data_IF_817405464052
#
_entry.id   IF_817405464052
#
_cell.length_a   1.000
_cell.length_b   1.000
_cell.length_c   1.000
_cell.angle_alpha   90.00
_cell.angle_beta   90.00
_cell.angle_gamma   90.00
#
_symmetry.space_group_name_H-M   'P 1'
#
loop_
_entity.id
_entity.type
_entity.pdbx_description
1 polymer ?
#
# COMPACT_ATOMS: atom_id res chain seq x y z
N UNK A 1 -4.29 2.62 23.24
CA UNK A 1 -3.19 1.88 23.96
C UNK A 1 -2.27 1.85 23.20
N UNK A 2 -1.10 1.82 23.87
CA UNK A 2 0.39 2.06 23.38
C UNK A 2 0.64 0.73 22.48
N UNK A 3 1.30 1.34 21.08
CA UNK A 3 2.01 0.71 20.84
C UNK A 3 3.28 0.16 20.95
N UNK A 4 3.45 -1.23 20.89
CA UNK A 4 4.74 -1.92 21.09
C UNK A 4 5.48 -1.99 20.07
N UNK A 5 6.87 -2.62 20.25
CA UNK A 5 7.64 -3.08 19.51
C UNK A 5 7.89 -4.78 19.09
N UNK A 6 6.73 -5.02 18.81
CA UNK A 6 6.46 -5.95 18.15
C UNK A 6 6.14 -6.52 16.62
N UNK A 7 6.04 -7.62 16.44
CA UNK A 7 5.14 -8.29 15.25
C UNK A 7 5.62 -7.40 14.15
N UNK A 8 4.66 -7.08 13.23
CA UNK A 8 5.30 -5.81 11.86
C UNK A 8 6.39 -4.96 12.64
N UNK A 9 5.94 -3.98 14.00
CA UNK A 9 6.69 -2.96 14.16
C UNK A 9 8.25 -3.08 14.24
N UNK A 10 8.20 -4.51 14.87
CA UNK A 10 10.01 -5.02 15.09
C UNK A 10 10.40 -5.60 13.76
N UNK A 11 9.62 -6.16 13.01
CA UNK A 11 9.85 -6.73 11.84
C UNK A 11 10.29 -5.33 10.91
N UNK A 12 9.88 -4.15 10.68
CA UNK A 12 10.12 -3.05 9.68
C UNK A 12 11.03 -2.71 10.84
N UNK A 13 11.73 -2.70 12.27
CA UNK A 13 12.87 -2.11 13.10
C UNK A 13 13.84 -2.97 12.67
N UNK A 14 14.06 -4.32 12.44
CA UNK A 14 15.26 -5.17 12.18
C UNK A 14 15.41 -4.49 10.58
N UNK A 15 14.93 -4.18 9.92
CA UNK A 15 15.51 -3.22 8.46
C UNK A 15 16.53 -1.84 8.47
N UNK A 16 16.52 -1.80 9.41
CA UNK A 16 17.20 -0.60 10.12
C UNK A 16 18.87 -1.33 10.23
N UNK A 17 19.66 -0.61 9.75
CA UNK A 17 21.26 -0.68 10.04
C UNK A 17 21.76 -0.21 11.70
N UNK A 18 21.45 -0.89 12.07
CA UNK A 18 21.62 -0.98 13.81
C UNK A 18 20.89 -2.27 14.45
N UNK A 19 21.04 -2.17 15.69
CA UNK A 19 21.13 -2.89 16.54
C UNK A 19 19.70 -2.68 17.36
N UNK A 20 18.77 -3.55 17.47
CA UNK A 20 17.47 -3.33 17.80
C UNK A 20 17.39 -2.79 19.00
N UNK A 21 16.62 -1.66 19.53
CA UNK A 21 16.69 -1.39 20.78
C UNK A 21 14.93 -0.50 21.00
N UNK A 22 14.40 -0.92 22.67
CA UNK A 22 13.55 -0.73 22.87
C UNK A 22 13.04 1.03 22.76
N UNK A 23 14.08 1.69 22.93
CA UNK A 23 13.88 3.42 22.62
C UNK A 23 14.36 4.14 20.96
N UNK A 24 14.68 3.16 20.46
CA UNK A 24 14.60 3.72 18.96
C UNK A 24 16.03 3.88 18.43
N UNK A 25 16.30 3.73 17.73
CA UNK A 25 17.49 3.41 16.67
C UNK A 25 17.66 4.12 15.71
N UNK A 26 18.87 4.84 15.22
CA UNK A 26 19.31 5.75 14.27
C UNK A 26 20.10 4.78 13.59
N UNK A 27 20.18 4.20 11.97
CA UNK A 27 21.15 3.64 11.33
C UNK A 27 22.87 4.29 11.45
N UNK A 28 23.57 3.04 11.24
CA UNK A 28 25.06 3.29 11.44
C UNK A 28 25.36 3.53 9.44
N UNK A 29 24.92 2.78 9.13
CA UNK A 29 24.86 3.27 7.28
C UNK A 29 23.32 2.83 6.85
N UNK A 30 22.55 3.65 6.52
CA UNK A 30 21.06 3.60 6.56
C UNK A 30 21.15 2.20 4.99
N UNK A 31 21.96 2.84 4.14
CA UNK A 31 22.59 2.01 2.72
C UNK A 31 22.47 0.77 3.29
N UNK A 32 22.82 0.09 3.75
CA UNK A 32 23.20 -1.31 4.59
C UNK A 32 21.80 -1.93 5.03
N UNK A 33 21.04 -1.25 5.07
CA UNK A 33 19.33 -1.58 6.08
C UNK A 33 18.99 -2.58 4.84
N UNK A 34 18.00 -3.37 5.33
CA UNK A 34 17.10 -3.96 4.77
C UNK A 34 16.31 -3.36 3.44
N UNK A 35 16.23 -3.39 2.08
CA UNK A 35 15.16 -2.83 1.35
C UNK A 35 13.77 -2.88 1.75
N UNK A 36 12.91 -2.53 1.55
CA UNK A 36 11.44 -1.83 1.72
C UNK A 36 10.70 -1.52 0.52
N UNK A 37 9.49 -2.30 -0.20
CA UNK A 37 9.03 -1.78 -1.07
C UNK A 37 7.75 -1.09 -0.39
N UNK A 38 7.93 0.15 -1.31
CA UNK A 38 7.01 1.68 -0.72
C UNK A 38 5.72 1.20 -1.91
N UNK A 39 4.95 1.75 -1.25
CA UNK A 39 3.32 1.81 -1.99
C UNK A 39 2.95 2.73 -1.54
N UNK A 40 2.26 4.20 -2.62
CA UNK A 40 0.83 5.62 -1.96
C UNK A 40 0.03 4.65 -2.40
N UNK A 41 -1.26 5.54 -1.84
CA UNK A 41 -2.63 5.01 -1.93
C UNK A 41 -3.38 6.62 -2.25
N UNK A 42 -3.59 6.80 -3.08
CA UNK A 42 -4.82 8.01 -3.30
C UNK A 42 -5.27 8.49 -2.17
N UNK A 43 -5.71 7.97 -1.19
CA UNK A 43 -6.19 7.89 0.52
C UNK A 43 -5.30 8.50 1.36
N UNK A 44 -3.94 8.90 1.10
CA UNK A 44 -3.32 9.57 1.74
C UNK A 44 -3.23 11.49 1.21
N UNK A 45 -4.13 12.18 1.67
CA UNK A 45 -4.69 12.81 1.47
C UNK A 45 -3.91 13.84 1.85
N UNK A 46 -3.10 14.07 2.81
CA UNK A 46 -1.94 14.97 3.60
C UNK A 46 -0.17 14.92 2.49
N UNK A 47 -0.35 13.80 1.48
CA UNK A 47 0.82 13.78 0.64
C UNK A 47 0.15 14.39 -0.68
N UNK A 48 1.72 15.36 -1.10
CA UNK A 48 1.79 15.76 -2.42
C UNK A 48 2.05 14.55 -3.36
N UNK A 49 2.70 13.72 -2.59
CA UNK A 49 3.64 12.63 -3.66
C UNK A 49 1.88 11.56 -3.38
N UNK A 50 0.91 11.53 -3.29
CA UNK A 50 -0.02 10.33 -3.48
C UNK A 50 -0.49 10.38 -4.48
N UNK A 51 -0.61 9.60 -5.37
CA UNK A 51 -1.18 8.80 -6.99
C UNK A 51 -2.64 9.40 -6.55
N UNK A 52 -3.31 10.13 -7.73
CA UNK A 52 -4.85 10.12 -8.05
C UNK A 52 -5.68 9.70 -7.58
N UNK A 53 -5.21 8.05 -8.37
CA UNK A 53 -6.19 6.69 -8.26
C UNK A 53 -5.26 5.85 -7.74
N UNK A 54 -6.09 4.93 -6.65
CA UNK A 54 -6.07 3.88 -6.53
C UNK A 54 -4.31 3.65 -5.59
N UNK A 55 -3.64 2.63 -6.08
CA UNK A 55 -2.38 2.77 -5.65
C UNK A 55 -0.86 2.29 -6.56
N UNK A 56 0.44 2.82 -6.64
CA UNK A 56 1.18 2.80 -6.95
C UNK A 56 2.70 2.69 -6.60
N UNK A 57 3.50 1.74 -6.85
CA UNK A 57 4.81 1.61 -6.79
C UNK A 57 5.67 2.04 -6.58
N UNK A 58 6.35 3.25 -5.56
CA UNK A 58 7.05 4.24 -5.71
C UNK A 58 8.50 3.78 -5.27
N UNK A 59 9.22 2.20 -5.29
CA UNK A 59 10.32 2.02 -5.32
C UNK A 59 10.81 1.09 -4.12
N UNK A 60 12.21 1.07 -3.82
CA UNK A 60 12.65 0.59 -2.51
C UNK A 60 13.16 1.70 -1.75
N UNK A 61 12.71 1.34 -0.63
CA UNK A 61 13.20 2.51 0.64
C UNK A 61 13.95 1.76 1.55
N UNK A 62 14.95 2.57 3.10
CA UNK A 62 15.77 1.82 3.57
C UNK A 62 15.25 2.23 4.93
N UNK A 63 15.38 1.62 6.04
CA UNK A 63 14.93 2.03 7.59
C UNK A 63 16.09 2.91 7.69
N UNK A 64 16.38 4.15 8.08
CA UNK A 64 17.51 5.38 8.34
C UNK A 64 17.29 5.26 9.60
N UNK A 65 16.09 5.80 10.40
CA UNK A 65 15.61 5.56 11.50
C UNK A 65 13.75 5.02 12.39
N UNK A 66 14.02 4.42 13.67
CA UNK A 66 13.14 4.50 14.12
C UNK A 66 12.67 4.89 16.19
N UNK A 67 11.85 5.26 16.40
CA UNK A 67 11.54 6.05 17.69
C UNK A 67 10.02 5.55 18.02
N UNK A 68 9.86 5.59 19.44
CA UNK A 68 8.62 5.77 20.12
C UNK A 68 8.32 7.23 20.17
N UNK A 69 6.84 7.79 19.95
CA UNK A 69 6.59 8.90 20.04
C UNK A 69 5.22 9.25 20.88
N UNK A 70 4.85 10.08 21.82
CA UNK A 70 3.76 10.42 21.90
C UNK A 70 2.90 10.81 20.97
N UNK A 71 1.58 10.40 20.46
CA UNK A 71 0.89 10.86 19.42
C UNK A 71 -0.10 11.96 19.89
N UNK A 72 -0.95 12.63 18.94
CA UNK A 72 -1.65 13.35 19.12
C UNK A 72 -3.26 12.56 20.65
N UNK A 73 -3.69 11.31 20.15
CA UNK A 73 -4.35 10.93 20.88
C UNK A 73 -3.58 10.38 22.26
N UNK A 74 -2.75 10.95 22.52
CA UNK A 74 -2.38 10.69 23.96
C UNK A 74 -1.18 9.50 24.51
N UNK A 75 -1.46 8.18 23.20
CA UNK A 75 -0.57 7.02 22.69
C UNK A 75 0.46 6.88 22.22
N UNK A 76 1.74 6.23 23.03
CA UNK A 76 2.81 5.60 22.36
C UNK A 76 2.58 5.08 21.07
N UNK A 77 3.07 5.77 20.04
CA UNK A 77 2.93 5.44 18.67
C UNK A 77 4.84 5.55 18.30
N UNK A 78 5.06 4.05 16.85
CA UNK A 78 6.45 4.25 16.76
C UNK A 78 6.21 4.45 15.05
N UNK A 79 7.07 5.50 15.72
CA UNK A 79 7.40 6.70 14.07
C UNK A 79 8.49 5.34 13.60
N UNK A 80 8.87 5.79 12.42
CA UNK A 80 9.93 5.24 11.06
C UNK A 80 10.21 6.54 9.63
N UNK A 81 11.52 6.48 9.56
CA UNK A 81 12.14 7.28 8.66
C UNK A 81 12.70 6.51 7.82
N UNK A 82 12.38 6.70 6.61
CA UNK A 82 12.40 5.61 5.23
C UNK A 82 13.00 6.73 4.67
N UNK A 83 14.32 6.53 3.75
CA UNK A 83 14.70 6.98 2.38
C UNK A 83 14.74 6.38 1.30
N UNK A 84 14.68 6.94 0.17
CA UNK A 84 14.68 6.33 -1.68
C UNK A 84 15.90 5.90 -1.37
N UNK A 85 15.98 4.41 -1.80
CA UNK A 85 17.00 3.76 -2.14
C UNK A 85 16.88 3.18 -3.56
N UNK A 86 16.80 3.39 -4.63
CA UNK A 86 16.38 3.18 -5.92
C UNK A 86 16.82 3.59 -6.99
N UNK A 87 17.53 2.90 -7.83
CA UNK A 87 18.49 3.16 -9.18
C UNK A 87 16.90 3.67 -9.90
N UNK A 88 15.54 3.45 -10.01
CA UNK A 88 14.86 4.25 -11.02
C UNK A 88 14.78 4.89 -10.55
N UNK A 89 14.41 5.95 -11.57
CA UNK A 89 13.58 7.40 -11.06
C UNK A 89 12.56 7.51 -9.96
N UNK A 90 12.19 7.87 -9.42
CA UNK A 90 11.32 8.55 -8.60
C UNK A 90 9.71 8.92 -9.13
N UNK A 91 8.24 8.39 -9.48
CA UNK A 91 7.10 8.64 -10.14
C UNK A 91 7.02 9.95 -10.26
N UNK A 92 7.72 10.99 -9.59
CA UNK A 92 7.09 12.45 -9.67
C UNK A 92 8.54 12.97 -10.24
N UNK A 93 8.93 12.43 -10.88
CA UNK A 93 10.29 13.35 -11.46
C UNK A 93 9.89 13.22 -13.22
N UNK A 94 10.59 14.18 -13.75
CA UNK A 94 10.21 14.25 -15.20
C UNK A 94 10.40 13.21 -16.22
N UNK A 95 11.89 12.81 -15.72
CA UNK A 95 11.77 11.49 -16.58
C UNK A 95 11.31 10.13 -16.28
N UNK A 96 11.17 9.98 -14.92
CA UNK A 96 9.62 8.80 -15.04
C UNK A 96 8.60 9.25 -15.55
N UNK A 97 7.99 10.55 -15.98
CA UNK A 97 6.77 10.97 -16.88
C UNK A 97 7.32 10.41 -17.80
N UNK A 98 7.76 10.84 -18.60
CA UNK A 98 8.79 10.46 -19.80
C UNK A 98 8.76 9.03 -20.45
N UNK A 99 9.18 8.07 -19.40
CA UNK A 99 9.74 6.69 -19.22
C UNK A 99 8.30 6.09 -18.98
N UNK A 100 7.04 6.71 -18.72
CA UNK A 100 5.69 6.42 -17.84
C UNK A 100 4.92 6.26 -19.49
N UNK A 101 5.46 7.68 -20.16
CA UNK A 101 3.98 7.79 -21.35
C UNK A 101 4.71 6.73 -22.93
N UNK A 102 6.26 6.58 -22.84
CA UNK A 102 6.87 5.59 -24.03
C UNK A 102 6.88 4.71 -23.64
N UNK A 103 6.73 4.21 -22.13
CA UNK A 103 5.58 2.64 -22.05
C UNK A 103 4.61 2.28 -21.93
N UNK A 104 3.83 3.15 -21.77
CA UNK A 104 1.88 2.88 -21.78
C UNK A 104 1.79 2.61 -20.43
N UNK A 105 2.35 2.90 -19.54
CA UNK A 105 2.20 2.11 -18.29
C UNK A 105 1.24 3.20 -17.97
N UNK A 106 -0.49 2.29 -17.78
CA UNK A 106 -1.58 2.87 -17.46
C UNK A 106 -2.20 2.22 -15.94
N UNK A 107 -3.29 2.95 -15.26
CA UNK A 107 -3.32 2.45 -14.55
C UNK A 107 -4.49 0.86 -14.38
N UNK A 108 -4.55 0.00 -13.46
CA UNK A 108 -4.67 -1.19 -13.92
C UNK A 108 -5.96 -1.73 -13.11
N UNK A 109 -7.32 -1.77 -14.15
CA UNK A 109 -8.55 -2.24 -13.29
C UNK A 109 -9.03 -3.66 -13.70
N UNK A 110 -9.31 -4.35 -12.69
CA UNK A 110 -9.54 -5.72 -12.49
C UNK A 110 -10.61 -5.90 -13.86
N UNK A 111 -10.99 -7.01 -14.66
CA UNK A 111 -11.45 -7.00 -16.08
C UNK A 111 -12.97 -6.84 -15.42
N UNK A 112 -13.44 -7.25 -14.19
CA UNK A 112 -14.92 -6.60 -14.05
C UNK A 112 -15.40 -5.34 -13.08
N UNK A 113 -14.36 -4.56 -13.49
CA UNK A 113 -14.29 -3.67 -12.29
C UNK A 113 -14.91 -2.73 -13.03
N UNK A 114 -16.10 -1.67 -12.65
CA UNK A 114 -16.96 -0.67 -13.18
C UNK A 114 -16.10 0.73 -12.96
N UNK A 115 -15.10 1.31 -13.86
CA UNK A 115 -14.25 2.42 -13.91
C UNK A 115 -15.30 3.37 -13.57
N UNK A 116 -16.30 3.21 -14.04
CA UNK A 116 -17.29 4.98 -14.62
C UNK A 116 -17.61 5.58 -12.92
N UNK A 117 -17.74 4.33 -11.53
CA UNK A 117 -18.45 4.57 -10.57
C UNK A 117 -17.06 5.17 -9.35
N UNK A 118 -16.35 4.55 -9.91
CA UNK A 118 -14.69 4.50 -9.00
C UNK A 118 -14.44 5.93 -9.24
N UNK A 119 -13.97 6.21 -10.28
CA UNK A 119 -13.68 7.82 -10.79
C UNK A 119 -14.29 8.32 -10.08
N UNK A 120 -15.66 8.53 -10.02
CA UNK A 120 -16.49 8.93 -9.50
C UNK A 120 -16.70 9.32 -7.67
N UNK A 121 -16.08 8.28 -7.25
CA UNK A 121 -16.21 8.07 -5.83
C UNK A 121 -14.50 8.40 -5.18
N UNK A 122 -13.50 8.48 -5.95
CA UNK A 122 -11.97 9.06 -5.48
C UNK A 122 -11.95 10.32 -6.10
N UNK A 123 -12.64 10.52 -6.65
CA UNK A 123 -12.76 12.84 -6.89
C UNK A 123 -13.63 12.94 -6.17
N UNK A 124 -14.20 12.45 -5.35
CA UNK A 124 -15.03 13.61 -4.07
C UNK A 124 -14.20 14.28 -3.44
N UNK A 125 -13.91 15.81 -3.09
CA UNK A 125 -13.32 15.95 -2.22
C UNK A 125 -14.03 15.89 -1.01
N UNK A 126 -13.49 15.47 0.25
CA UNK A 126 -13.54 15.01 1.24
C UNK A 126 -13.90 16.37 2.19
N UNK A 127 -15.06 17.11 2.29
CA UNK A 127 -15.29 18.40 3.10
C UNK A 127 -14.73 18.30 4.55
N UNK A 128 -14.12 19.36 4.83
CA UNK A 128 -13.44 19.10 6.57
C UNK A 128 -14.77 19.42 7.23
N UNK A 129 -14.74 18.00 8.17
CA UNK A 129 -16.33 18.26 9.22
C UNK A 129 -15.15 19.21 10.08
N UNK A 130 -15.57 20.87 10.48
CA UNK A 130 -15.66 21.66 11.51
C UNK A 130 -16.79 20.85 12.48
N UNK A 131 -15.92 20.82 13.44
CA UNK A 131 -17.17 20.74 15.09
C UNK A 131 -18.13 21.55 14.97
N UNK A 132 -19.36 21.19 15.26
CA UNK A 132 -20.54 21.64 16.04
C UNK A 132 -21.60 20.46 16.38
N UNK A 133 -22.28 21.05 17.40
CA UNK A 133 -22.89 20.17 18.05
C UNK A 133 -24.93 20.34 17.48
N UNK A 134 -25.34 19.13 17.48
CA UNK A 134 -26.94 18.82 18.36
C UNK A 134 -27.74 19.13 17.19
N UNK A 135 -28.94 18.64 17.58
CA UNK A 135 -29.60 17.63 16.54
C UNK A 135 -30.53 17.83 16.01
N UNK A 136 -31.45 17.08 14.93
CA UNK A 136 -33.17 16.92 14.98
C UNK A 136 -33.01 16.12 13.43
N UNK A 137 -33.57 15.30 14.19
CA UNK A 137 -35.33 14.68 12.75
C UNK A 137 -35.46 15.07 11.54
N UNK A 138 -35.25 13.62 11.20
CA UNK A 138 -36.08 14.02 9.14
C UNK A 138 -35.91 12.78 8.49
N UNK A 139 -37.09 11.93 9.07
CA UNK A 139 -37.43 10.80 8.44
C UNK A 139 -37.44 10.49 6.44
N UNK A 140 -37.20 9.97 5.94
CA UNK A 140 -37.57 9.27 4.53
C UNK A 140 -37.42 8.03 4.06
N UNK A 141 -38.59 7.01 4.63
CA UNK A 141 -38.54 5.87 3.89
C UNK A 141 -38.29 5.06 2.46
N UNK A 142 -38.00 3.77 2.66
CA UNK A 142 -38.22 2.63 1.57
C UNK A 142 -38.30 3.08 0.47
N UNK A 143 -37.47 1.78 -0.36
CA UNK A 143 -38.00 0.88 -0.97
C UNK A 143 -36.76 -0.43 -1.20
N UNK A 144 -37.46 -1.70 -0.83
CA UNK A 144 -36.81 -3.16 -0.52
C UNK A 144 -36.97 -3.23 -2.10
N UNK A 145 -36.23 -3.45 -2.57
CA UNK A 145 -35.87 -4.87 -3.70
C UNK A 145 -35.36 -6.15 -2.91
N UNK A 146 -35.81 -7.50 -2.93
CA UNK A 146 -36.19 -8.40 -2.49
C UNK A 146 -34.75 -8.97 -3.05
N UNK A 147 -34.63 -10.20 -2.27
CA UNK A 147 -33.41 -11.32 -1.95
C UNK A 147 -33.30 -12.07 -3.06
N UNK A 148 -32.01 -12.17 -3.64
CA UNK A 148 -31.42 -12.70 -5.16
C UNK A 148 -29.73 -13.48 -4.21
N UNK A 149 -29.96 -14.65 -3.43
CA UNK A 149 -28.57 -15.14 -3.13
C UNK A 149 -27.32 -15.11 -4.16
N UNK A 150 -26.58 -13.79 -3.64
CA UNK A 150 -24.92 -13.70 -3.93
C UNK A 150 -24.42 -15.10 -4.18
N UNK A 151 -24.14 -15.64 -5.24
CA UNK A 151 -23.28 -16.21 -5.66
C UNK A 151 -21.87 -15.71 -5.47
N UNK A 152 -21.19 -16.01 -4.59
CA UNK A 152 -19.88 -15.62 -4.81
C UNK A 152 -19.05 -16.62 -6.04
N UNK A 153 -18.54 -15.85 -6.87
CA UNK A 153 -18.19 -16.25 -7.89
C UNK A 153 -16.44 -15.79 -7.78
N UNK A 154 -15.60 -17.06 -7.94
CA UNK A 154 -14.22 -17.96 -8.26
C UNK A 154 -13.50 -16.56 -9.15
N UNK A 155 -12.71 -15.84 -8.22
CA UNK A 155 -11.42 -15.07 -9.50
C UNK A 155 -10.37 -15.81 -9.72
N UNK A 156 -10.20 -16.42 -10.71
CA UNK A 156 -8.67 -17.29 -11.27
C UNK A 156 -7.91 -16.68 -12.16
N UNK A 157 -6.95 -16.14 -11.69
CA UNK A 157 -5.63 -15.59 -11.98
C UNK A 157 -4.80 -16.36 -13.11
N UNK A 158 -4.89 -16.11 -14.52
CA UNK A 158 -3.63 -16.92 -15.31
C UNK A 158 -2.17 -16.17 -15.44
N UNK A 159 -1.06 -16.51 -15.30
CA UNK A 159 -0.05 -16.25 -15.28
C UNK A 159 0.13 -15.79 -16.23
N UNK A 160 1.00 -14.59 -16.88
CA UNK A 160 1.46 -14.05 -18.67
C UNK A 160 2.66 -15.22 -18.43
N UNK A 161 3.04 -15.75 -19.83
CA UNK A 161 4.45 -16.25 -19.70
C UNK A 161 5.96 -15.59 -19.34
N UNK A 162 6.15 -14.65 -19.59
CA UNK A 162 6.67 -13.46 -19.63
C UNK A 162 7.55 -13.64 -18.17
N UNK A 163 5.99 -13.51 -17.27
CA UNK A 163 6.48 -13.55 -15.51
C UNK A 163 6.82 -14.78 -15.76
N UNK A 164 6.80 -16.03 -16.18
CA UNK A 164 7.26 -17.32 -15.78
C UNK A 164 8.79 -17.29 -15.87
N UNK A 165 9.03 -17.05 -16.76
CA UNK A 165 10.68 -16.99 -17.17
C UNK A 165 11.43 -16.28 -15.92
N UNK A 166 10.94 -15.18 -15.17
CA UNK A 166 11.63 -13.90 -14.21
C UNK A 166 11.08 -15.04 -13.31
N UNK A 167 10.04 -15.90 -12.70
CA UNK A 167 9.72 -16.69 -11.70
C UNK A 167 11.53 -18.00 -11.57
N UNK A 168 11.27 -18.21 -12.93
CA UNK A 168 12.12 -19.43 -12.92
C UNK A 168 13.99 -18.43 -13.07
N UNK A 169 14.04 -17.67 -13.68
CA UNK A 169 15.42 -16.74 -13.06
C UNK A 169 15.68 -16.87 -11.33
N UNK A 170 14.78 -16.56 -10.97
CA UNK A 170 14.77 -16.40 -9.43
C UNK A 170 14.93 -17.11 -8.60
N UNK A 171 16.08 -17.87 -8.61
CA UNK A 171 16.68 -19.08 -7.44
C UNK A 171 16.54 -18.90 -5.88
N UNK A 172 16.63 -17.67 -5.81
CA UNK A 172 16.65 -16.91 -4.44
C UNK A 172 15.79 -16.84 -3.58
N UNK A 173 14.47 -16.46 -4.21
CA UNK A 173 12.99 -16.58 -3.75
C UNK A 173 12.17 -18.05 -4.13
N UNK A 174 12.84 -19.20 -4.99
CA UNK A 174 12.61 -20.34 -5.50
C UNK A 174 11.56 -20.76 -4.11
N UNK A 175 11.35 -20.77 -2.68
CA UNK A 175 10.19 -21.58 -2.36
C UNK A 175 9.29 -20.52 -1.96
N UNK A 176 9.07 -19.00 -2.42
CA UNK A 176 8.04 -17.77 -2.17
C UNK A 176 7.40 -18.34 -3.68
N UNK A 177 8.25 -18.19 -4.77
CA UNK A 177 7.54 -18.30 -5.60
C UNK A 177 6.82 -19.69 -5.76
N UNK A 178 7.13 -20.93 -5.50
CA UNK A 178 6.36 -22.49 -5.25
C UNK A 178 5.27 -22.13 -4.43
N UNK A 179 5.22 -20.85 -2.95
CA UNK A 179 4.53 -21.10 -2.17
C UNK A 179 3.47 -20.52 -3.07
N UNK A 180 3.47 -19.22 -4.21
CA UNK A 180 2.84 -18.57 -4.56
C UNK A 180 1.96 -19.18 -6.39
N UNK A 181 2.92 -19.62 -6.70
CA UNK A 181 2.28 -20.37 -7.71
C UNK A 181 1.34 -21.67 -7.35
N UNK A 182 1.94 -22.22 -6.05
CA UNK A 182 0.90 -23.35 -5.90
C UNK A 182 -1.25 -22.62 -5.13
N UNK A 183 -0.76 -21.32 -4.89
CA UNK A 183 -2.02 -20.74 -4.92
C UNK A 183 -3.02 -19.83 -6.40
N UNK A 184 -2.34 -20.61 -7.66
CA UNK A 184 -2.82 -19.59 -8.83
C UNK A 184 -4.08 -20.59 -8.94
N UNK A 185 -4.34 -22.14 -8.83
CA UNK A 185 -5.58 -22.72 -8.24
C UNK A 185 -6.30 -22.42 -7.51
N UNK A 186 -5.80 -21.66 -6.41
CA UNK A 186 -6.72 -21.53 -5.16
C UNK A 186 -7.10 -20.16 -4.78
N UNK A 187 -7.17 -19.32 -6.15
CA UNK A 187 -8.00 -18.08 -6.35
C UNK A 187 -9.37 -18.52 -5.62
N UNK A 188 -9.95 -17.74 -4.76
CA UNK A 188 -10.73 -18.06 -4.07
C UNK A 188 -12.21 -18.86 -4.88
N UNK A 189 -12.88 -19.68 -4.86
CA UNK A 189 -14.56 -20.21 -5.23
C UNK A 189 -15.24 -19.06 -4.85
#
# INVERSE_FOLDING_TARGET
MNQVLTRSNRALALNCDSELNVNGAKAKNWIKGKPVRVIRSSNSKHSKYAPELGYRYDGLYKVDSYFPVRGLSGYIVWRYVLKRDDPAPAPWTQESTDNMAKKGREIIFPENYNIKTTIKQEKRPFKENEESNEPTSGSSKTEGITDGMKKKIKLMYTLKPELEDFIRYDTENEKRWAECMGFLDKGKK
#
